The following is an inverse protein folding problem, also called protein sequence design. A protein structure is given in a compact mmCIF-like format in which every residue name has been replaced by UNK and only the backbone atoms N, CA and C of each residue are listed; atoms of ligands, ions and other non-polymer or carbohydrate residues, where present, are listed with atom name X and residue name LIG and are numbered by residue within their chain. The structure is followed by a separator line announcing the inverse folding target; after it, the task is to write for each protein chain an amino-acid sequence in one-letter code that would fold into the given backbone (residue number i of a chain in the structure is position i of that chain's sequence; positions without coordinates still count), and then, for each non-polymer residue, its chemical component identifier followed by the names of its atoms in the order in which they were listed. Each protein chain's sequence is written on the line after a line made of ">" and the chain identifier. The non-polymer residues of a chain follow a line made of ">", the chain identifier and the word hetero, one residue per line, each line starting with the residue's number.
data_IF_195926837335
#
_entry.id   IF_195926837335
#
_cell.length_a   1.000
_cell.length_b   1.000
_cell.length_c   1.000
_cell.angle_alpha   90.00
_cell.angle_beta   90.00
_cell.angle_gamma   90.00
#
_symmetry.space_group_name_H-M   'P 1'
#
loop_
_entity.id
_entity.type
_entity.pdbx_description
1 polymer ?
#
# COMPACT_ATOMS: atom_id res chain seq x y z
N UNK A 1 -0.41 15.41 -21.79
CA UNK A 1 -1.83 16.15 -21.35
C UNK A 1 -1.27 15.98 -19.59
N UNK A 2 -2.14 17.56 -18.88
CA UNK A 2 -1.65 17.07 -17.13
C UNK A 2 -2.72 16.09 -16.95
N UNK A 3 -2.68 15.40 -15.64
CA UNK A 3 -3.38 14.72 -15.43
C UNK A 3 -3.92 15.36 -14.41
N UNK A 4 -5.38 16.00 -14.06
CA UNK A 4 -6.04 16.65 -13.78
C UNK A 4 -6.28 15.67 -12.36
N UNK A 5 -5.67 16.93 -11.27
CA UNK A 5 -5.74 15.76 -9.86
C UNK A 5 -6.71 15.39 -9.10
N UNK A 6 -7.17 14.39 -8.94
CA UNK A 6 -8.95 13.93 -8.19
C UNK A 6 -8.96 14.63 -7.14
N UNK A 7 -8.14 16.03 -6.29
CA UNK A 7 -8.27 16.23 -5.31
C UNK A 7 -9.42 17.46 -5.05
N UNK A 8 -10.05 16.80 -4.08
CA UNK A 8 -11.22 17.80 -3.63
C UNK A 8 -10.89 18.74 -2.31
N UNK A 9 -11.10 19.59 -2.26
CA UNK A 9 -10.66 20.56 -1.00
C UNK A 9 -10.69 20.20 0.12
N UNK A 10 -12.09 19.40 0.37
CA UNK A 10 -12.85 19.38 1.88
C UNK A 10 -12.13 17.96 2.37
N UNK A 11 -10.96 17.14 1.10
CA UNK A 11 -10.03 16.40 1.74
C UNK A 11 -8.94 17.09 2.12
N UNK A 12 -8.56 18.29 2.85
CA UNK A 12 -7.73 18.93 3.68
C UNK A 12 -7.87 18.53 5.03
N UNK A 13 -9.05 18.05 5.55
CA UNK A 13 -9.56 18.18 6.74
C UNK A 13 -9.10 16.56 6.90
N UNK A 14 -9.20 15.89 6.26
CA UNK A 14 -8.72 14.43 6.00
C UNK A 14 -7.12 14.14 6.59
N UNK A 15 -6.44 14.82 5.54
CA UNK A 15 -4.82 14.98 5.49
C UNK A 15 -4.35 15.81 6.72
N UNK A 16 -4.93 16.29 6.91
CA UNK A 16 -5.13 17.26 8.74
C UNK A 16 -5.12 16.47 9.51
N UNK A 17 -5.99 15.78 10.03
CA UNK A 17 -6.58 14.69 10.91
C UNK A 17 -5.23 13.90 11.13
N UNK A 18 -4.69 13.28 9.85
CA UNK A 18 -3.51 12.18 9.50
C UNK A 18 -3.15 12.73 10.11
N UNK A 19 -1.97 14.09 9.71
CA UNK A 19 -0.81 14.60 9.95
C UNK A 19 -1.12 15.09 11.87
N UNK A 20 -1.72 14.95 12.12
CA UNK A 20 -1.85 15.87 13.84
C UNK A 20 -1.49 14.64 14.14
N UNK A 21 -1.67 13.01 13.86
CA UNK A 21 -1.57 12.11 14.73
C UNK A 21 -0.08 11.33 14.83
N UNK A 22 0.69 12.12 14.12
CA UNK A 22 1.96 12.03 14.09
C UNK A 22 2.80 13.39 13.14
N UNK A 23 3.11 15.16 13.85
CA UNK A 23 3.35 15.83 12.71
C UNK A 23 4.78 16.12 13.09
N UNK A 24 5.67 14.87 13.87
CA UNK A 24 7.23 15.36 13.73
C UNK A 24 7.59 14.01 13.12
N UNK A 25 8.52 14.31 12.70
CA UNK A 25 9.58 12.66 11.83
C UNK A 25 8.83 12.53 10.41
N UNK A 26 9.80 11.36 10.01
CA UNK A 26 9.97 11.39 8.67
C UNK A 26 8.75 10.22 8.71
N UNK A 27 8.02 10.64 7.31
CA UNK A 27 6.54 10.22 7.06
C UNK A 27 6.46 8.78 6.30
N UNK A 28 6.46 7.40 6.45
CA UNK A 28 6.45 6.83 6.16
C UNK A 28 5.34 6.46 4.53
N UNK A 29 5.28 6.43 3.44
CA UNK A 29 4.84 6.15 2.20
C UNK A 29 3.56 5.40 2.63
N UNK A 30 3.78 4.17 2.74
CA UNK A 30 3.21 3.24 2.93
C UNK A 30 2.51 3.17 4.68
N UNK A 31 2.20 4.04 5.38
CA UNK A 31 2.22 4.04 6.92
C UNK A 31 0.26 3.77 6.64
N UNK A 32 -0.12 2.56 7.39
CA UNK A 32 -1.11 1.83 7.43
C UNK A 32 -2.22 3.48 7.15
N UNK A 33 -1.98 4.29 8.23
CA UNK A 33 -3.05 5.26 8.36
C UNK A 33 -3.38 5.74 6.69
N UNK A 34 -2.77 6.02 6.21
CA UNK A 34 -2.51 6.81 5.30
C UNK A 34 -2.57 5.93 3.93
N UNK A 35 -2.70 4.94 4.26
CA UNK A 35 -3.23 3.84 2.55
C UNK A 35 -4.52 3.85 3.22
N UNK A 36 -4.83 3.79 4.32
CA UNK A 36 -6.31 3.68 4.37
C UNK A 36 -7.09 4.51 3.93
N UNK A 37 -6.46 5.89 4.20
CA UNK A 37 -7.26 7.37 3.69
C UNK A 37 -6.71 7.05 2.21
N UNK A 38 -5.88 6.52 1.86
CA UNK A 38 -5.90 6.82 -0.03
C UNK A 38 -6.87 5.87 -0.54
N UNK A 39 -6.77 4.63 0.21
CA UNK A 39 -8.37 3.63 -0.29
C UNK A 39 -9.59 3.94 -0.05
N UNK A 40 -9.44 5.26 1.31
CA UNK A 40 -11.06 5.58 0.96
C UNK A 40 -10.86 6.94 0.34
N UNK A 41 -10.04 7.66 -0.23
CA UNK A 41 -10.22 8.52 -1.29
C UNK A 41 -10.32 8.55 -2.42
N UNK A 42 -9.73 6.94 -3.05
CA UNK A 42 -8.83 7.09 -4.36
C UNK A 42 -8.15 7.52 -4.72
N UNK A 43 -7.03 8.10 -3.42
CA UNK A 43 -5.82 9.40 -4.20
C UNK A 43 -4.75 8.15 -3.53
N UNK A 44 -3.94 8.04 -4.36
CA UNK A 44 -2.73 7.49 -4.23
C UNK A 44 -1.56 8.01 -2.81
N UNK A 45 -1.04 6.67 -2.35
CA UNK A 45 -0.53 7.48 -0.57
C UNK A 45 0.40 8.31 -1.20
N UNK A 46 0.90 8.59 -2.23
CA UNK A 46 1.96 9.54 -2.58
C UNK A 46 1.40 11.19 -2.65
N UNK A 47 0.38 10.92 -3.15
CA UNK A 47 -0.25 12.58 -2.85
C UNK A 47 -0.94 12.89 -1.38
N UNK A 48 -1.16 12.04 -0.59
CA UNK A 48 -1.72 11.83 0.72
C UNK A 48 -0.13 12.52 1.54
N UNK A 49 0.77 12.12 1.31
CA UNK A 49 2.15 12.22 1.38
C UNK A 49 2.66 13.68 1.58
N UNK A 50 2.82 13.76 0.08
CA UNK A 50 2.81 15.42 -0.20
C UNK A 50 1.93 16.04 0.39
N UNK A 51 0.64 15.98 0.25
CA UNK A 51 -0.33 17.12 0.91
C UNK A 51 -0.29 17.31 2.39
N UNK A 52 0.17 16.38 3.38
CA UNK A 52 0.88 16.80 4.27
C UNK A 52 2.58 16.88 4.66
N UNK A 53 2.90 17.05 4.09
CA UNK A 53 3.72 18.34 3.36
C UNK A 53 3.81 19.53 3.50
N UNK A 54 2.60 19.75 2.70
CA UNK A 54 1.89 21.10 2.09
C UNK A 54 1.37 21.46 3.96
N UNK A 55 0.85 20.70 4.45
CA UNK A 55 0.03 21.11 5.98
C UNK A 55 1.55 21.69 6.72
N UNK A 56 3.05 20.61 6.56
CA UNK A 56 3.76 21.32 7.97
C UNK A 56 4.42 22.68 7.36
N UNK A 57 4.53 22.91 6.12
CA UNK A 57 5.01 23.95 5.95
C UNK A 57 4.23 25.07 5.57
N UNK A 58 2.72 25.10 5.75
CA UNK A 58 1.68 26.13 5.58
C UNK A 58 1.80 26.52 4.09
N UNK A 59 2.18 25.64 3.38
CA UNK A 59 2.85 26.11 1.78
C UNK A 59 1.44 27.07 0.98
N UNK A 60 0.22 27.03 1.58
CA UNK A 60 -1.05 28.31 1.09
C UNK A 60 -1.78 29.09 2.23
N UNK A 61 -2.03 29.97 1.72
CA UNK A 61 -3.06 31.11 2.62
C UNK A 61 -3.85 30.00 2.86
N UNK A 62 -4.46 29.14 2.19
CA UNK A 62 -5.36 28.24 2.85
C UNK A 62 -5.30 27.34 3.71
N UNK A 63 -4.21 26.51 3.28
CA UNK A 63 -3.79 25.30 4.12
C UNK A 63 -3.91 26.62 5.62
N UNK A 64 -2.98 27.47 5.74
CA UNK A 64 -2.67 28.58 7.27
C UNK A 64 -4.44 28.49 7.93
N UNK A 65 -5.19 28.89 6.79
CA UNK A 65 -6.71 29.34 7.30
C UNK A 65 -7.29 28.24 8.38
N UNK A 66 -7.04 27.21 7.63
CA UNK A 66 -7.61 25.65 7.79
C UNK A 66 -7.00 25.33 9.31
N UNK A 67 -5.44 25.54 9.45
CA UNK A 67 -4.64 24.70 10.08
C UNK A 67 -5.15 26.69 11.68
N UNK A 68 -5.48 27.59 11.44
CA UNK A 68 -5.95 28.31 12.46
C UNK A 68 -7.53 27.94 12.61
N UNK A 69 -7.86 27.40 11.66
CA UNK A 69 -9.07 27.05 12.83
C UNK A 69 -9.37 25.71 13.47
N UNK A 70 -8.64 24.34 12.83
CA UNK A 70 -8.24 23.28 13.56
C UNK A 70 -7.77 23.17 14.22
N UNK A 71 -6.10 23.50 14.19
CA UNK A 71 -4.86 23.02 14.45
C UNK A 71 -4.69 22.94 15.83
N UNK A 72 -5.43 23.80 16.63
CA UNK A 72 -5.57 23.57 18.49
C UNK A 72 -6.57 22.69 18.85
N UNK A 73 -7.38 22.49 17.97
CA UNK A 73 -8.56 21.98 18.56
C UNK A 73 -8.84 20.69 17.73
N UNK A 74 -8.52 19.01 18.30
CA UNK A 74 -8.62 18.15 17.68
C UNK A 74 -9.63 17.27 17.88
N UNK A 75 -10.65 17.96 18.78
CA UNK A 75 -12.07 17.53 18.88
C UNK A 75 -13.35 18.15 17.77
N UNK A 76 -12.82 19.72 17.61
CA UNK A 76 -13.66 20.01 16.29
C UNK A 76 -12.94 19.34 15.18
N UNK A 77 -11.93 19.20 15.02
CA UNK A 77 -11.59 18.69 13.43
C UNK A 77 -12.04 17.33 13.69
N UNK A 78 -12.01 16.58 14.60
CA UNK A 78 -12.49 15.23 14.44
C UNK A 78 -13.89 15.34 14.31
N UNK A 79 -14.62 16.01 15.24
CA UNK A 79 -16.10 16.72 14.33
C UNK A 79 -16.62 16.39 13.33
N UNK A 80 -15.66 17.33 12.83
CA UNK A 80 -15.85 18.00 11.24
C UNK A 80 -15.19 16.65 10.36
N UNK A 81 -14.46 15.90 10.46
CA UNK A 81 -14.25 14.96 9.69
C UNK A 81 -15.01 14.08 9.67
N UNK A 82 -15.81 13.83 10.65
CA UNK A 82 -17.16 12.81 11.02
C UNK A 82 -18.15 13.09 10.21
N UNK A 83 -18.30 14.86 10.04
CA UNK A 83 -19.19 15.25 9.47
C UNK A 83 -19.21 14.87 7.88
N UNK A 84 -18.30 14.95 7.67
CA UNK A 84 -17.91 14.65 6.07
C UNK A 84 -18.03 13.35 5.30
N UNK A 85 -17.45 12.76 6.49
CA UNK A 85 -17.91 10.44 6.31
C UNK A 85 -18.88 10.41 6.30
N UNK A 86 -19.86 11.31 6.92
CA UNK A 86 -21.25 10.95 6.82
C UNK A 86 -21.92 11.45 5.73
N UNK A 87 -21.14 12.68 5.04
CA UNK A 87 -21.73 12.48 3.52
C UNK A 87 -21.36 11.95 2.31
N UNK A 88 -20.09 11.42 3.08
CA UNK A 88 -19.56 10.45 1.77
C UNK A 88 -20.92 9.53 1.14
N UNK A 89 -21.24 9.27 0.03
CA UNK A 89 -22.42 8.56 -0.52
C UNK A 89 -24.01 9.95 -0.76
N UNK A 90 -23.76 10.53 0.12
CA UNK A 90 -24.67 11.55 -0.90
C UNK A 90 -24.55 12.26 -2.52
N UNK A 91 -25.30 11.84 -3.37
CA UNK A 91 -25.16 12.16 -5.12
C UNK A 91 -24.68 10.70 -5.70
N UNK A 92 -25.33 9.97 -5.54
CA UNK A 92 -24.67 8.42 -6.13
C UNK A 92 -23.58 8.50 -7.48
N UNK A 93 -22.49 9.13 -7.43
CA UNK A 93 -21.28 8.93 -8.00
C UNK A 93 -20.69 7.39 -8.45
N UNK A 94 -21.14 6.61 -7.26
CA UNK A 94 -20.11 5.37 -7.26
C UNK A 94 -21.33 4.82 -8.80
N UNK A 95 -22.91 5.02 -8.53
CA UNK A 95 -23.92 4.54 -9.35
C UNK A 95 -23.50 4.61 -11.02
N UNK A 96 -22.73 6.28 -10.88
CA UNK A 96 -22.18 6.94 -12.13
C UNK A 96 -21.36 6.21 -13.03
N UNK A 97 -20.56 5.09 -12.34
CA UNK A 97 -18.96 4.64 -12.86
C UNK A 97 -19.33 3.22 -13.04
N UNK A 98 -20.70 2.91 -12.59
CA UNK A 98 -20.84 1.27 -12.92
C UNK A 98 -20.99 1.07 -13.98
N UNK A 99 -19.67 -0.37 -14.34
CA UNK A 99 -19.82 -1.10 -15.21
C UNK A 99 -18.61 -0.31 -16.42
N UNK A 100 -17.73 1.02 -16.01
CA UNK A 100 -16.43 1.51 -16.89
C UNK A 100 -15.39 0.48 -16.06
N UNK A 101 -14.68 0.17 -17.19
CA UNK A 101 -13.59 -0.51 -16.80
C UNK A 101 -12.28 1.07 -16.11
N UNK A 102 -12.15 0.96 -14.53
CA UNK A 102 -11.03 1.45 -14.48
C UNK A 102 -9.51 1.46 -14.29
N UNK A 103 -9.06 2.28 -15.42
CA UNK A 103 -7.80 1.96 -15.82
C UNK A 103 -6.82 1.56 -14.02
N UNK A 104 -6.22 0.45 -14.19
CA UNK A 104 -5.09 -0.38 -13.13
C UNK A 104 -5.03 0.95 -12.08
N UNK A 105 -5.52 0.31 -11.03
CA UNK A 105 -5.79 1.71 -10.29
C UNK A 105 -4.89 0.93 -8.98
N UNK A 106 -4.06 1.82 -8.15
CA UNK A 106 -3.09 1.20 -6.79
C UNK A 106 -4.21 0.10 -5.97
N UNK A 107 -5.36 0.46 -5.55
CA UNK A 107 -5.86 0.08 -4.56
C UNK A 107 -6.16 -1.32 -5.05
N UNK A 108 -5.56 -2.02 -6.15
CA UNK A 108 -5.83 -3.49 -6.67
C UNK A 108 -4.35 -4.20 -5.45
N UNK A 109 -3.35 -3.13 -5.48
CA UNK A 109 -2.62 -3.66 -4.99
C UNK A 109 -2.27 -4.13 -2.99
N UNK A 110 -3.99 -3.83 -2.92
CA UNK A 110 -4.49 -3.65 -1.29
C UNK A 110 -5.52 -4.34 -1.17
N UNK A 111 -6.18 -5.65 -2.04
CA UNK A 111 -7.07 -5.96 -2.60
C UNK A 111 -6.79 -7.15 -2.60
N UNK A 112 -7.41 -8.19 -1.53
CA UNK A 112 -6.77 -9.53 -1.63
C UNK A 112 -6.62 -10.44 -3.04
N UNK A 113 -5.89 -11.34 -3.19
CA UNK A 113 -5.60 -12.03 -4.11
C UNK A 113 -6.90 -13.42 -4.61
N UNK A 114 -7.46 -13.80 -3.31
CA UNK A 114 -7.46 -14.62 -3.25
C UNK A 114 -8.48 -14.90 -1.56
N UNK A 115 -9.11 -16.38 -1.15
CA UNK A 115 -9.90 -16.31 0.33
C UNK A 115 -8.56 -16.14 1.38
N UNK A 116 -7.31 -16.38 1.26
CA UNK A 116 -6.45 -16.57 2.05
C UNK A 116 -6.17 -14.92 2.90
N UNK A 117 -6.77 -14.23 1.97
CA UNK A 117 -6.50 -12.74 2.28
C UNK A 117 -4.87 -11.83 1.74
N UNK A 118 -4.75 -12.91 1.36
CA UNK A 118 -3.18 -12.30 0.77
C UNK A 118 -2.68 -11.10 -0.37
N UNK A 119 -2.12 -9.71 -0.08
CA UNK A 119 -2.94 -9.01 -0.83
C UNK A 119 -1.09 -8.96 -1.96
N UNK A 120 -1.27 -8.25 -3.33
CA UNK A 120 -0.15 -8.01 -3.93
C UNK A 120 0.79 -7.68 -3.68
N UNK A 121 0.82 -6.76 -2.50
CA UNK A 121 1.74 -5.80 -2.06
C UNK A 121 2.64 -6.43 -1.22
N UNK A 122 2.02 -7.59 -0.71
CA UNK A 122 2.88 -8.10 0.29
C UNK A 122 3.79 -9.33 -0.64
N UNK A 123 3.18 -9.72 -1.95
CA UNK A 123 3.96 -10.40 -3.07
C UNK A 123 5.72 -9.58 -2.92
N UNK A 124 5.62 -8.54 -3.28
CA UNK A 124 6.58 -7.49 -3.37
C UNK A 124 8.09 -7.41 -1.78
N UNK A 125 7.83 -7.83 -1.37
CA UNK A 125 7.85 -8.37 0.40
C UNK A 125 8.63 -10.07 0.44
N UNK A 126 7.76 -10.73 -0.06
CA UNK A 126 8.38 -12.60 -0.57
C UNK A 126 9.43 -12.64 -1.89
N UNK A 127 9.24 -11.35 -2.97
CA UNK A 127 10.78 -11.29 -3.74
C UNK A 127 11.53 -10.91 -2.99
N UNK A 128 11.72 -9.97 -2.34
CA UNK A 128 12.94 -9.33 -1.27
C UNK A 128 13.32 -10.36 -0.63
N UNK A 129 12.55 -11.05 0.41
CA UNK A 129 12.93 -12.09 0.93
C UNK A 129 13.73 -13.54 -0.19
N UNK A 130 13.37 -13.60 -1.39
CA UNK A 130 13.46 -14.60 -2.17
C UNK A 130 14.79 -14.55 -2.64
N UNK A 131 15.45 -13.11 -2.96
CA UNK A 131 16.75 -12.62 -2.89
C UNK A 131 17.86 -12.56 -2.20
N UNK A 132 16.94 -12.64 -0.66
CA UNK A 132 17.69 -12.77 0.45
C UNK A 132 18.26 -14.29 0.71
N UNK A 133 17.38 -15.32 0.67
CA UNK A 133 17.52 -16.34 0.83
C UNK A 133 18.21 -17.36 -0.57
N UNK A 134 19.19 -18.48 0.05
CA UNK A 134 19.34 -19.29 -0.74
C UNK A 134 17.89 -20.41 -1.09
N UNK A 135 17.98 -21.57 -2.46
CA UNK A 135 16.85 -22.65 -2.52
C UNK A 135 16.88 -23.09 -1.14
N UNK A 136 17.86 -23.77 -0.81
CA UNK A 136 17.80 -25.01 0.43
C UNK A 136 17.32 -24.31 1.58
N UNK A 137 16.95 -22.95 1.74
CA UNK A 137 16.41 -22.08 3.11
C UNK A 137 15.24 -21.68 2.69
N UNK A 138 14.69 -22.15 1.88
CA UNK A 138 13.13 -21.59 1.33
C UNK A 138 12.11 -22.51 1.64
N UNK A 139 12.07 -22.95 3.41
CA UNK A 139 11.47 -23.47 4.02
C UNK A 139 10.52 -23.27 5.33
N UNK A 140 9.46 -23.82 5.51
CA UNK A 140 8.74 -22.89 6.70
C UNK A 140 9.48 -23.01 8.06
N UNK A 141 10.71 -23.20 8.52
CA UNK A 141 11.19 -23.09 9.85
C UNK A 141 12.34 -22.25 9.69
N UNK A 142 12.22 -21.25 8.66
CA UNK A 142 13.18 -20.36 8.28
C UNK A 142 13.10 -19.26 9.50
N UNK A 143 13.98 -19.02 9.91
CA UNK A 143 13.45 -17.80 10.74
C UNK A 143 13.00 -16.40 9.97
N UNK A 144 13.42 -16.29 8.98
CA UNK A 144 12.79 -14.96 8.02
C UNK A 144 11.82 -15.12 7.68
N UNK A 145 11.40 -16.83 6.97
CA UNK A 145 9.74 -16.88 6.66
C UNK A 145 8.72 -16.79 7.79
N UNK A 146 9.23 -17.37 8.95
CA UNK A 146 8.29 -17.46 9.79
C UNK A 146 8.21 -15.90 10.02
N UNK A 147 9.12 -14.81 10.31
CA UNK A 147 8.99 -13.49 10.76
C UNK A 147 8.32 -12.57 9.52
N UNK A 148 8.44 -12.92 8.13
CA UNK A 148 7.60 -12.50 6.66
C UNK A 148 6.20 -12.75 7.23
N UNK A 149 5.76 -14.00 7.44
CA UNK A 149 4.82 -14.62 7.55
C UNK A 149 3.85 -14.47 8.82
N UNK A 150 4.42 -13.84 10.18
CA UNK A 150 4.00 -12.92 10.83
C UNK A 150 3.59 -11.72 10.39
N UNK A 151 4.59 -11.05 9.94
CA UNK A 151 3.61 -10.00 9.63
C UNK A 151 2.92 -9.45 8.56
N UNK A 152 2.64 -10.09 7.27
CA UNK A 152 1.70 -10.37 6.71
C UNK A 152 0.40 -10.70 7.03
N UNK A 153 0.30 -11.26 8.24
CA UNK A 153 -1.11 -12.49 8.63
C UNK A 153 -1.02 -13.58 7.42
N UNK A 154 -0.06 -14.47 7.41
CA UNK A 154 -0.47 -15.39 6.24
C UNK A 154 0.59 -16.69 7.31
N UNK A 155 -0.13 -18.43 7.10
CA UNK A 155 0.92 -18.92 7.12
C UNK A 155 2.20 -18.88 6.94
N UNK A 156 3.32 -19.33 7.31
CA UNK A 156 4.77 -19.49 7.12
C UNK A 156 4.79 -20.79 5.50
N UNK A 157 4.22 -21.75 5.17
CA UNK A 157 3.37 -22.41 4.25
C UNK A 157 3.17 -21.58 3.02
N UNK A 158 2.18 -20.45 3.09
CA UNK A 158 1.66 -19.36 1.90
C UNK A 158 3.18 -18.81 1.09
N UNK A 159 3.98 -18.72 2.56
CA UNK A 159 5.29 -18.03 1.99
C UNK A 159 6.40 -18.34 1.34
N UNK A 160 6.38 -19.78 1.56
CA UNK A 160 7.09 -20.84 0.79
C UNK A 160 6.77 -21.17 -0.49
N UNK A 161 5.66 -21.19 -0.33
CA UNK A 161 4.85 -21.87 -1.98
C UNK A 161 4.68 -20.51 -2.74
N UNK A 162 4.98 -19.15 -2.67
CA UNK A 162 5.10 -17.90 -3.22
C UNK A 162 6.66 -18.02 -3.45
N UNK A 163 7.58 -18.88 -2.65
CA UNK A 163 8.77 -18.32 -2.68
C UNK A 163 9.48 -19.43 -3.87
N UNK A 164 8.38 -20.86 -3.80
CA UNK A 164 8.48 -21.65 -5.15
C UNK A 164 8.28 -21.12 -6.44
N UNK A 165 7.28 -20.40 -6.42
CA UNK A 165 6.66 -19.67 -7.84
C UNK A 165 7.82 -18.91 -8.37
N UNK A 166 8.31 -17.84 -7.16
CA UNK A 166 9.45 -16.95 -8.14
C UNK A 166 10.88 -18.15 -8.17
N UNK A 167 10.80 -19.14 -7.63
CA UNK A 167 12.00 -19.89 -7.90
C UNK A 167 11.94 -20.68 -9.51
N UNK A 168 10.28 -20.85 -9.71
CA UNK A 168 10.02 -21.06 -11.06
C UNK A 168 10.43 -20.13 -12.13
N UNK A 169 10.17 -18.62 -11.56
CA UNK A 169 10.05 -17.90 -12.91
C UNK A 169 11.45 -17.35 -13.00
N UNK A 170 12.35 -18.04 -12.22
CA UNK A 170 13.38 -17.38 -12.33
C UNK A 170 14.44 -17.97 -13.01
N UNK A 171 15.04 -17.05 -14.17
CA UNK A 171 15.45 -18.03 -15.17
C UNK A 171 16.82 -18.43 -15.04
N UNK A 172 17.95 -18.48 -14.03
CA UNK A 172 19.30 -18.79 -14.01
C UNK A 172 18.80 -19.97 -13.00
N UNK A 173 17.75 -20.47 -12.60
CA UNK A 173 17.44 -21.68 -11.77
C UNK A 173 16.56 -22.73 -12.58
N UNK A 174 16.63 -23.87 -12.28
CA UNK A 174 16.52 -24.95 -13.16
C UNK A 174 15.03 -25.20 -12.88
N UNK A 175 14.65 -25.17 -13.35
CA UNK A 175 12.64 -25.22 -13.46
C UNK A 175 12.02 -26.41 -12.42
N UNK A 176 11.88 -25.86 -11.32
CA UNK A 176 11.31 -26.68 -10.61
C UNK A 176 9.60 -26.52 -11.55
N UNK A 177 8.71 -27.68 -11.53
CA UNK A 177 7.47 -27.64 -11.57
C UNK A 177 6.46 -27.01 -10.91
N UNK A 178 6.04 -25.86 -11.18
CA UNK A 178 4.85 -25.35 -10.90
C UNK A 178 3.49 -25.36 -11.86
N UNK A 179 3.02 -25.95 -10.90
CA UNK A 179 1.15 -25.96 -11.91
C UNK A 179 0.92 -24.50 -12.34
N UNK A 180 0.69 -25.03 -13.78
CA UNK A 180 0.25 -23.87 -15.32
C UNK A 180 -1.08 -23.32 -14.32
N UNK A 181 -2.06 -23.58 -13.68
CA UNK A 181 -3.58 -23.45 -12.95
C UNK A 181 -3.21 -22.79 -11.57
N UNK A 182 -2.21 -22.39 -11.25
CA UNK A 182 -1.62 -21.82 -10.13
C UNK A 182 -2.36 -20.27 -10.39
N UNK A 183 -3.20 -19.89 -9.03
CA UNK A 183 -4.14 -18.99 -8.89
C UNK A 183 -3.05 -17.59 -8.60
N UNK A 184 -1.56 -17.74 -7.99
CA UNK A 184 -0.86 -16.47 -7.72
C UNK A 184 -0.13 -16.62 -8.70
N UNK A 185 0.14 -17.31 -9.36
CA UNK A 185 1.19 -17.15 -10.31
C UNK A 185 1.50 -16.14 -11.74
N UNK A 186 -0.09 -15.68 -11.81
CA UNK A 186 -0.41 -14.87 -12.81
C UNK A 186 0.15 -13.16 -12.00
N UNK A 187 -0.02 -13.17 -10.33
CA UNK A 187 0.26 -12.26 -9.71
C UNK A 187 1.93 -11.85 -9.48
N UNK A 188 2.34 -13.28 -9.03
CA UNK A 188 3.96 -13.37 -8.90
C UNK A 188 4.54 -12.83 -10.10
N UNK A 189 4.06 -13.22 -11.33
CA UNK A 189 4.38 -13.35 -12.31
C UNK A 189 4.59 -11.47 -12.99
N UNK A 190 3.69 -10.95 -12.66
CA UNK A 190 3.69 -9.61 -12.74
C UNK A 190 4.18 -8.64 -11.76
N UNK A 191 4.30 -9.03 -10.50
CA UNK A 191 5.60 -8.49 -9.59
C UNK A 191 7.10 -8.73 -9.78
N UNK A 192 7.19 -10.01 -10.82
CA UNK A 192 8.62 -10.44 -10.95
C UNK A 192 8.68 -9.33 -12.38
N UNK A 193 8.32 -9.56 -13.15
CA UNK A 193 8.04 -8.81 -14.30
C UNK A 193 8.57 -7.10 -13.84
N UNK A 194 8.20 -6.59 -13.35
CA UNK A 194 8.10 -5.10 -12.37
C UNK A 194 9.20 -5.11 -12.01
N UNK A 195 9.46 -5.51 -10.69
CA UNK A 195 10.25 -5.32 -9.77
C UNK A 195 11.73 -6.50 -9.89
N UNK A 196 11.60 -7.67 -10.34
CA UNK A 196 12.51 -8.85 -10.36
C UNK A 196 14.26 -8.30 -10.87
N UNK A 197 13.76 -7.51 -12.11
CA UNK A 197 15.49 -7.09 -12.27
C UNK A 197 15.84 -5.12 -11.73
N UNK A 198 15.01 -4.71 -10.53
CA UNK A 198 15.25 -3.75 -10.05
C UNK A 198 16.77 -4.02 -9.41
N UNK A 199 17.82 -3.00 -9.28
CA UNK A 199 18.92 -2.91 -8.20
C UNK A 199 18.51 -3.68 -6.68
N UNK A 200 18.83 -4.42 -6.02
CA UNK A 200 18.34 -4.84 -5.18
C UNK A 200 18.53 -4.37 -3.60
N UNK A 201 19.11 -2.73 -3.72
CA UNK A 201 19.05 -1.67 -2.70
C UNK A 201 17.56 -1.10 -3.08
N UNK A 202 17.17 -0.84 -4.37
CA UNK A 202 15.83 -0.47 -5.18
C UNK A 202 14.52 -1.55 -4.24
N UNK A 203 14.49 -2.53 -4.46
CA UNK A 203 13.90 -3.37 -4.16
C UNK A 203 13.70 -3.44 -2.38
N UNK A 204 14.90 -3.82 -1.45
CA UNK A 204 14.46 -3.24 0.02
C UNK A 204 14.30 -2.10 -0.01
N UNK A 205 14.44 -1.00 -0.08
CA UNK A 205 14.18 0.09 -0.26
C UNK A 205 12.45 -0.05 -0.58
N UNK A 206 12.28 -0.15 -0.97
CA UNK A 206 11.06 -0.75 -1.38
C UNK A 206 10.39 -1.62 0.02
N UNK A 207 10.48 -2.70 -0.03
CA UNK A 207 9.93 -3.66 0.78
C UNK A 207 10.14 -2.65 2.37
N UNK A 208 11.35 -2.66 2.65
CA UNK A 208 10.86 -1.74 4.20
C UNK A 208 9.84 -0.54 4.19
N UNK A 209 9.49 0.21 3.14
CA UNK A 209 8.02 0.90 2.79
C UNK A 209 6.96 0.25 3.00
N UNK A 210 6.61 -0.80 2.41
CA UNK A 210 6.02 -1.93 2.56
C UNK A 210 5.57 -2.10 3.81
N UNK A 211 6.82 -2.80 4.59
CA UNK A 211 6.50 -3.69 5.86
C UNK A 211 5.80 -2.34 7.07
N UNK A 212 5.88 -1.29 6.49
CA UNK A 212 5.50 0.06 8.17
C UNK A 212 3.76 -0.07 7.72
N UNK A 213 3.25 -0.69 6.26
CA UNK A 213 1.89 -1.12 6.65
C UNK A 213 1.38 -2.07 7.42
N UNK A 214 2.24 -2.88 7.76
CA UNK A 214 1.61 -4.42 8.17
C UNK A 214 2.41 -4.13 9.55
N UNK A 215 3.27 -2.95 10.08
CA UNK A 215 3.44 -2.95 11.36
C UNK A 215 2.42 -2.50 12.16
N UNK A 216 1.97 -2.94 13.20
CA UNK A 216 0.75 -2.33 14.24
C UNK A 216 1.29 -1.77 15.35
#
# INVERSE_FOLDING_TARGET
>A
MARKSNWNDDYWLYVMQLYMRRPTGVKPLYAKAAVDLSLELHIHPKEILARQMDIETLSTPRIERIWDEYGDNPRKLSRAVRLLRSMKGFGSADEFYEGVETVESFERDFRPVNDSGLQPIALVLILDLYFRLTPLTMVPETPEVIHLARLIDQPASTVVHVLTIYLHLDPFISRQSVSSDDPLLPHCKKVWNTYGNLKPEQLCQLAEEIMVYYMR
#
